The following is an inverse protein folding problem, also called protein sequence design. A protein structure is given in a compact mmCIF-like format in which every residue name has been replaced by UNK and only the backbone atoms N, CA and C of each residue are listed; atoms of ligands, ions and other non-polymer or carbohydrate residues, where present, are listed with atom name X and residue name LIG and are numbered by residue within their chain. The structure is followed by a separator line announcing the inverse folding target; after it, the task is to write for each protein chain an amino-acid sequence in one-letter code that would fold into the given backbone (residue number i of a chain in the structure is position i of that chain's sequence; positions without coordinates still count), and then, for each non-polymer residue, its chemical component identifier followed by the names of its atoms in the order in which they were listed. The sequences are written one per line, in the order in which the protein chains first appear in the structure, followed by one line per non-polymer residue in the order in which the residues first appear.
data_IF_869382216371
#
_entry.id   IF_869382216371
#
_cell.length_a   1.000
_cell.length_b   1.000
_cell.length_c   1.000
_cell.angle_alpha   90.00
_cell.angle_beta   90.00
_cell.angle_gamma   90.00
#
_symmetry.space_group_name_H-M   'P 1'
#
loop_
_entity.id
_entity.type
_entity.pdbx_description
1 polymer ?
#
# COMPACT_ATOMS: atom_id res chain seq x y z
N UNK A 1 -13.27 7.40 1.40
CA UNK A 1 -11.64 7.44 1.33
C UNK A 1 -11.15 5.80 0.98
N UNK A 2 -10.24 5.55 0.86
CA UNK A 2 -9.54 4.12 -0.15
C UNK A 2 -7.90 4.40 0.58
N UNK A 3 -7.40 3.18 0.72
CA UNK A 3 -6.31 3.43 0.95
C UNK A 3 -5.32 2.42 -0.26
N UNK A 4 -4.56 3.05 -0.72
CA UNK A 4 -3.25 2.51 -1.51
C UNK A 4 -2.11 2.70 -1.23
N UNK A 5 -1.48 0.89 -1.35
CA UNK A 5 -0.69 0.87 -1.19
C UNK A 5 0.01 0.54 -2.48
N UNK A 6 1.20 2.15 -2.69
CA UNK A 6 1.40 2.24 -3.92
C UNK A 6 3.21 2.05 -3.97
N UNK A 7 4.23 1.64 -4.77
CA UNK A 7 5.29 1.98 -5.19
C UNK A 7 5.57 2.97 -4.68
N UNK A 8 6.98 3.67 -3.85
CA UNK A 8 7.39 4.83 -3.63
C UNK A 8 7.85 5.63 -4.68
N UNK A 9 8.30 4.45 -5.79
CA UNK A 9 9.49 5.54 -6.51
C UNK A 9 8.05 5.61 -7.98
N UNK A 10 7.53 4.58 -8.71
CA UNK A 10 6.53 4.84 -9.41
C UNK A 10 5.48 5.19 -9.18
N UNK A 11 4.83 5.04 -7.83
CA UNK A 11 3.65 5.68 -7.43
C UNK A 11 2.66 4.59 -8.44
N UNK A 12 3.08 3.29 -8.59
CA UNK A 12 2.02 2.31 -9.07
C UNK A 12 1.43 1.73 -7.89
N UNK A 13 -0.40 1.58 -8.22
CA UNK A 13 -0.81 0.85 -7.40
C UNK A 13 -0.89 -0.35 -7.17
N UNK A 14 -0.37 -1.10 -6.29
CA UNK A 14 0.48 -2.26 -6.10
C UNK A 14 -1.38 -2.87 -5.57
N UNK A 15 -1.80 -2.48 -4.29
CA UNK A 15 -2.88 -3.06 -3.60
C UNK A 15 -3.78 -1.96 -3.00
N UNK A 16 -5.25 -2.12 -2.83
CA UNK A 16 -6.10 -0.69 -2.43
C UNK A 16 -6.88 -1.72 -1.52
N UNK A 17 -7.37 -0.70 -0.57
CA UNK A 17 -8.09 -1.01 1.13
C UNK A 17 -9.43 0.21 1.07
N UNK A 18 -10.05 -0.98 1.83
CA UNK A 18 -11.24 0.39 2.43
C UNK A 18 -10.83 1.02 3.76
N UNK A 19 -9.81 0.68 4.70
CA UNK A 19 -9.21 1.05 5.87
C UNK A 19 -7.71 1.26 5.66
N UNK A 20 -7.43 2.47 6.34
CA UNK A 20 -5.88 2.37 6.80
C UNK A 20 -5.38 0.84 7.50
N UNK A 21 -5.93 0.04 7.98
CA UNK A 21 -5.56 -0.78 9.62
C UNK A 21 -5.38 -2.11 8.48
N UNK A 22 -6.05 -2.53 7.18
CA UNK A 22 -5.75 -3.18 6.21
C UNK A 22 -4.84 -2.96 5.44
N UNK A 23 -4.11 -1.55 4.82
CA UNK A 23 -2.90 -1.28 4.17
C UNK A 23 -2.07 -1.51 4.74
N UNK A 24 -1.79 -1.25 6.22
CA UNK A 24 -0.64 -1.35 6.90
C UNK A 24 -0.62 -3.02 7.74
N UNK A 25 -1.80 -3.75 7.33
CA UNK A 25 -1.13 -4.93 7.84
C UNK A 25 -1.12 -5.78 6.67
N UNK A 26 -1.24 -4.78 5.18
CA UNK A 26 -0.44 -5.43 4.72
C UNK A 26 0.84 -5.29 3.93
N UNK A 27 1.44 -3.89 4.43
CA UNK A 27 2.85 -3.44 4.59
C UNK A 27 3.24 -4.44 5.78
N UNK A 28 3.30 -4.94 6.72
CA UNK A 28 3.53 -5.11 7.73
C UNK A 28 4.04 -7.11 7.61
N UNK A 29 2.70 -7.78 7.49
CA UNK A 29 3.03 -8.79 6.33
C UNK A 29 3.67 -9.06 5.22
N UNK A 30 4.18 -7.99 4.21
CA UNK A 30 4.82 -7.55 3.17
C UNK A 30 6.34 -8.29 3.77
N UNK A 31 6.41 -6.74 5.04
CA UNK A 31 8.11 -6.83 5.36
C UNK A 31 8.43 -7.82 6.60
N UNK A 32 7.34 -8.56 6.86
CA UNK A 32 7.76 -9.87 8.08
C UNK A 32 8.35 -11.16 7.11
N UNK A 33 8.35 -11.18 5.69
CA UNK A 33 8.64 -12.01 4.36
C UNK A 33 10.00 -12.00 4.88
N UNK A 34 10.56 -13.14 5.06
CA UNK A 34 12.26 -13.53 4.68
C UNK A 34 13.03 -13.22 3.51
N UNK A 35 12.00 -13.22 2.20
CA UNK A 35 12.54 -12.23 1.21
C UNK A 35 11.91 -10.52 1.02
N UNK A 36 11.27 -9.80 2.10
CA UNK A 36 11.47 -8.58 2.24
C UNK A 36 11.89 -7.53 0.94
N UNK A 37 13.16 -7.91 1.14
CA UNK A 37 14.47 -7.44 -0.01
C UNK A 37 13.69 -7.31 -1.55
N UNK A 38 13.12 -8.48 -1.96
CA UNK A 38 12.42 -8.88 -3.10
C UNK A 38 11.16 -7.90 -3.05
N UNK A 39 10.46 -7.40 -2.49
CA UNK A 39 9.61 -6.48 -2.14
C UNK A 39 9.84 -5.06 -2.53
N UNK A 40 9.02 -4.23 -3.66
CA UNK A 40 8.75 -2.94 -3.78
C UNK A 40 9.17 -1.86 -2.19
N UNK A 41 9.52 -0.78 -3.02
CA UNK A 41 9.11 -0.23 -1.20
C UNK A 41 7.70 0.31 -1.43
N UNK A 42 7.01 0.08 -0.21
CA UNK A 42 5.80 0.52 -0.52
C UNK A 42 5.67 1.83 0.53
N UNK A 43 4.64 2.39 0.18
CA UNK A 43 3.82 3.68 1.21
C UNK A 43 2.22 3.50 0.55
N UNK A 44 1.76 3.77 2.19
CA UNK A 44 -0.01 3.99 2.55
C UNK A 44 -0.16 5.61 2.02
N UNK A 45 -0.86 5.81 0.78
CA UNK A 45 -1.46 7.06 0.17
C UNK A 45 -3.10 6.72 0.58
N UNK A 46 -3.72 8.03 1.07
CA UNK A 46 -5.21 7.87 1.76
C UNK A 46 -5.86 8.58 -0.02
N UNK A 47 -6.39 7.90 -0.39
CA UNK A 47 -7.25 8.59 -1.81
C UNK A 47 -8.62 9.54 -1.44
N UNK A 48 -9.04 9.93 -1.18
CA UNK A 48 -9.97 10.39 -1.61
C UNK A 48 -11.05 9.91 -2.75
N UNK A 49 -11.97 9.02 -2.81
CA UNK A 49 -13.29 8.98 -3.79
C UNK A 49 -13.24 10.52 -4.32
N UNK A 50 -12.46 11.34 -4.58
CA UNK A 50 -13.20 12.70 -4.89
C UNK A 50 -13.40 12.13 -6.33
N UNK A 51 -14.73 11.79 -6.75
CA UNK A 51 -15.44 11.78 -7.94
C UNK A 51 -14.61 12.80 -9.16
N UNK A 52 -14.64 12.42 -10.59
CA UNK A 52 -14.17 12.98 -11.57
C UNK A 52 -15.11 14.54 -11.69
#
# INVERSE_FOLDING_TARGET
MRYECQDMFSHEVIATFDTYDEADNFLDAAYDQPDWWTIPAMTIMEVTDDEQ
#
